data_IF_792739008327
#
_entry.id   IF_792739008327
#
_cell.length_a   1.000
_cell.length_b   1.000
_cell.length_c   1.000
_cell.angle_alpha   90.00
_cell.angle_beta   90.00
_cell.angle_gamma   90.00
#
_symmetry.space_group_name_H-M   'P 1'
#
loop_
_entity.id
_entity.type
_entity.pdbx_description
1 polymer ?
#
# COMPACT_ATOMS: atom_id res chain seq x y z
N UNK A 1 -47.39 5.49 2.89
CA UNK A 1 -45.88 4.54 2.73
C UNK A 1 -45.10 5.33 1.78
N UNK A 2 -43.85 5.93 2.04
CA UNK A 2 -42.90 6.48 0.59
C UNK A 2 -42.28 5.69 -0.03
N UNK A 3 -42.18 5.55 -1.16
CA UNK A 3 -42.08 4.77 -2.63
C UNK A 3 -40.25 5.06 -1.59
N UNK A 4 -39.51 3.90 -2.40
CA UNK A 4 -38.67 4.11 -2.15
C UNK A 4 -38.40 3.38 -3.77
N UNK A 5 -36.94 4.00 -4.10
CA UNK A 5 -36.27 3.72 -6.00
C UNK A 5 -34.85 3.34 -5.67
N UNK A 6 -34.37 2.79 -6.58
CA UNK A 6 -33.06 2.54 -6.90
C UNK A 6 -32.53 3.65 -8.39
N UNK A 7 -31.65 4.15 -8.09
CA UNK A 7 -31.46 5.47 -9.08
C UNK A 7 -30.66 4.93 -10.17
N UNK A 8 -30.84 4.59 -11.86
CA UNK A 8 -30.24 4.24 -12.55
C UNK A 8 -29.29 4.85 -13.33
N UNK A 9 -29.85 6.11 -13.43
CA UNK A 9 -29.24 7.27 -13.58
C UNK A 9 -29.53 8.67 -13.60
N UNK A 10 -29.27 9.51 -13.99
CA UNK A 10 -29.70 10.95 -14.60
C UNK A 10 -30.38 11.65 -15.75
N UNK A 11 -30.86 12.04 -16.35
CA UNK A 11 -31.61 12.46 -17.19
C UNK A 11 -30.82 13.57 -18.06
N UNK A 12 -29.96 13.77 -19.50
CA UNK A 12 -29.60 14.86 -20.33
C UNK A 12 -30.24 15.94 -19.83
N UNK A 13 -31.50 16.02 -20.32
CA UNK A 13 -32.24 17.31 -20.26
C UNK A 13 -32.71 17.51 -19.17
N UNK A 14 -32.88 19.12 -18.62
CA UNK A 14 -33.47 20.06 -17.62
C UNK A 14 -35.24 19.01 -17.25
N UNK A 15 -35.04 19.61 -15.64
CA UNK A 15 -36.32 19.24 -15.60
C UNK A 15 -37.42 19.91 -16.05
N UNK A 16 -37.39 20.98 -16.43
CA UNK A 16 -38.46 22.42 -16.98
C UNK A 16 -38.59 21.19 -18.40
N UNK A 17 -37.12 21.17 -19.26
CA UNK A 17 -37.99 20.06 -21.01
C UNK A 17 -38.03 19.43 -20.97
N UNK A 18 -38.07 18.36 -19.89
CA UNK A 18 -38.26 16.71 -19.62
C UNK A 18 -39.79 16.61 -19.94
N UNK A 19 -40.05 15.84 -20.85
CA UNK A 19 -41.62 15.33 -20.95
C UNK A 19 -41.62 13.69 -21.09
N UNK A 20 -42.81 13.16 -20.33
CA UNK A 20 -43.43 11.49 -20.68
C UNK A 20 -44.92 11.59 -21.06
N UNK A 21 -44.72 10.31 -21.63
CA UNK A 21 -46.18 9.88 -21.64
C UNK A 21 -46.61 9.64 -20.69
N UNK A 22 -47.89 10.01 -19.72
CA UNK A 22 -48.43 10.16 -18.18
C UNK A 22 -49.22 8.44 -18.49
N UNK A 23 -50.04 8.57 -19.59
CA UNK A 23 -51.10 7.62 -19.69
C UNK A 23 -50.69 6.26 -21.22
N UNK A 24 -51.15 5.67 -21.19
CA UNK A 24 -51.07 4.85 -22.72
C UNK A 24 -52.13 5.44 -23.48
N UNK A 25 -52.72 6.48 -23.58
CA UNK A 25 -53.35 7.43 -24.47
C UNK A 25 -52.37 8.05 -25.53
N UNK A 26 -51.43 8.10 -24.68
CA UNK A 26 -50.29 9.04 -25.36
C UNK A 26 -50.31 10.68 -24.84
N UNK A 27 -50.97 11.12 -23.63
CA UNK A 27 -50.96 12.50 -23.52
C UNK A 27 -49.66 12.54 -22.59
N UNK A 28 -48.84 13.47 -22.99
CA UNK A 28 -47.49 14.05 -22.89
C UNK A 28 -47.63 15.12 -22.06
N UNK A 29 -47.23 15.06 -20.99
CA UNK A 29 -46.33 16.26 -19.64
C UNK A 29 -45.31 16.18 -19.74
N UNK A 30 -44.76 17.79 -19.29
CA UNK A 30 -43.75 17.84 -18.73
C UNK A 30 -43.98 17.50 -17.45
N UNK A 31 -42.44 17.33 -16.71
CA UNK A 31 -42.30 16.92 -15.38
C UNK A 31 -43.08 17.71 -14.31
N UNK A 32 -42.70 18.84 -14.57
CA UNK A 32 -43.15 20.55 -13.60
C UNK A 32 -44.61 20.16 -13.90
N UNK A 33 -45.61 20.28 -15.42
CA UNK A 33 -46.86 20.68 -15.01
C UNK A 33 -47.42 19.17 -14.28
N UNK A 34 -46.68 17.70 -14.28
CA UNK A 34 -47.12 16.72 -13.80
C UNK A 34 -47.25 16.58 -11.85
N UNK A 35 -46.15 17.24 -11.74
CA UNK A 35 -45.77 17.55 -10.11
C UNK A 35 -46.85 18.79 -9.62
N UNK A 36 -47.19 19.96 -10.37
CA UNK A 36 -48.31 20.92 -10.23
C UNK A 36 -49.16 20.56 -9.72
N UNK A 37 -49.64 19.90 -11.05
CA UNK A 37 -50.98 19.46 -11.37
C UNK A 37 -51.61 18.41 -9.95
N UNK A 38 -50.65 17.47 -9.80
CA UNK A 38 -51.13 15.99 -9.69
C UNK A 38 -50.79 16.11 -8.32
N UNK A 39 -49.23 17.00 -7.45
CA UNK A 39 -48.97 16.93 -6.51
C UNK A 39 -48.85 18.56 -5.75
N UNK A 40 -49.72 19.12 -6.51
CA UNK A 40 -49.86 20.75 -5.88
C UNK A 40 -48.17 21.02 -5.69
N UNK A 41 -47.27 20.66 -6.45
CA UNK A 41 -45.96 20.69 -5.90
C UNK A 41 -45.39 21.51 -7.20
N UNK A 42 -44.86 22.96 -6.51
CA UNK A 42 -44.05 23.84 -7.98
C UNK A 42 -42.55 23.50 -7.76
N UNK A 43 -41.77 22.82 -8.57
CA UNK A 43 -40.48 22.60 -8.46
C UNK A 43 -39.77 23.84 -8.75
N UNK A 44 -38.69 24.32 -7.83
CA UNK A 44 -38.12 25.37 -7.59
C UNK A 44 -36.94 25.33 -8.62
N UNK A 45 -36.08 24.55 -8.74
CA UNK A 45 -34.80 23.53 -9.24
C UNK A 45 -34.83 23.45 -10.43
N UNK A 46 -35.94 24.00 -11.97
CA UNK A 46 -36.32 23.05 -12.90
C UNK A 46 -35.30 22.92 -14.33
N UNK A 47 -33.96 23.86 -13.64
CA UNK A 47 -32.87 23.87 -14.56
C UNK A 47 -32.07 22.53 -13.96
N UNK A 48 -31.88 21.67 -13.15
CA UNK A 48 -31.33 20.15 -12.73
C UNK A 48 -31.77 19.27 -13.61
N UNK A 49 -31.01 17.85 -13.61
CA UNK A 49 -31.86 17.03 -14.30
C UNK A 49 -32.88 16.23 -12.91
N UNK A 50 -33.86 15.24 -13.81
CA UNK A 50 -34.26 14.32 -12.87
C UNK A 50 -33.70 13.31 -12.89
N UNK A 51 -33.58 12.43 -11.72
CA UNK A 51 -33.01 11.07 -11.29
C UNK A 51 -34.11 10.11 -12.09
N UNK A 52 -33.24 9.34 -13.26
CA UNK A 52 -34.14 8.01 -13.66
C UNK A 52 -33.75 7.13 -12.84
N UNK A 53 -35.37 6.24 -12.55
CA UNK A 53 -35.69 4.79 -11.81
C UNK A 53 -36.88 4.58 -12.32
N UNK A 54 -36.44 3.08 -11.77
CA UNK A 54 -37.47 1.97 -12.43
C UNK A 54 -37.35 1.35 -13.40
N UNK A 55 -37.79 0.35 -14.49
CA UNK A 55 -37.15 -0.05 -15.44
C UNK A 55 -36.75 0.55 -16.59
N UNK A 56 -35.68 0.21 -17.18
CA UNK A 56 -35.12 1.10 -18.70
C UNK A 56 -36.00 1.17 -19.42
N UNK A 57 -36.98 0.30 -19.60
CA UNK A 57 -37.76 0.74 -20.56
C UNK A 57 -38.89 1.51 -20.51
N UNK A 58 -39.64 1.56 -19.46
CA UNK A 58 -40.47 2.46 -18.51
C UNK A 58 -39.89 3.11 -17.17
N UNK A 59 -39.08 4.47 -18.00
CA UNK A 59 -38.54 4.55 -16.72
C UNK A 59 -39.18 6.06 -15.99
N UNK A 60 -39.19 6.16 -14.81
CA UNK A 60 -39.72 7.17 -14.23
C UNK A 60 -38.81 8.43 -13.67
N UNK A 61 -39.18 9.74 -14.09
CA UNK A 61 -38.52 10.73 -13.94
C UNK A 61 -38.95 10.90 -12.80
N UNK A 62 -38.07 11.25 -11.12
CA UNK A 62 -38.26 11.97 -10.47
C UNK A 62 -37.48 13.69 -9.97
N UNK A 63 -38.04 14.72 -9.91
CA UNK A 63 -37.09 15.94 -9.70
C UNK A 63 -35.98 15.61 -8.10
N UNK A 64 -34.84 15.95 -8.26
CA UNK A 64 -34.11 16.07 -7.05
C UNK A 64 -34.51 16.35 -6.09
N UNK A 65 -35.43 17.91 -6.20
CA UNK A 65 -36.50 18.31 -4.82
C UNK A 65 -36.72 17.43 -3.88
N UNK A 66 -37.69 16.38 -4.52
CA UNK A 66 -38.65 15.44 -4.15
C UNK A 66 -38.10 14.58 -3.48
N UNK A 67 -36.59 13.87 -3.67
CA UNK A 67 -36.20 12.43 -3.25
C UNK A 67 -34.99 13.00 -2.19
N UNK A 68 -34.78 12.16 -1.02
CA UNK A 68 -34.06 12.05 0.04
C UNK A 68 -33.27 10.30 -0.28
N UNK A 69 -31.64 10.77 0.03
CA UNK A 69 -31.20 9.47 0.04
C UNK A 69 -31.36 8.86 1.35
N UNK A 70 -32.32 7.24 1.13
CA UNK A 70 -32.42 6.27 1.95
C UNK A 70 -31.57 6.43 3.12
N UNK A 71 -31.75 5.79 4.38
CA UNK A 71 -30.78 5.57 5.58
C UNK A 71 -30.07 4.06 5.57
N UNK A 72 -29.41 3.92 5.96
CA UNK A 72 -28.41 2.34 6.19
C UNK A 72 -27.98 1.81 5.01
N UNK A 73 -27.85 2.73 3.66
CA UNK A 73 -26.85 2.25 2.79
C UNK A 73 -25.33 1.85 2.69
N UNK A 74 -24.70 1.34 2.68
CA UNK A 74 -22.97 1.06 2.63
C UNK A 74 -22.83 2.04 1.60
N UNK A 75 -21.54 2.72 1.86
CA UNK A 75 -20.89 3.51 1.07
C UNK A 75 -19.67 2.43 0.48
N UNK A 76 -19.65 1.96 -0.82
CA UNK A 76 -18.73 1.04 -1.08
C UNK A 76 -18.08 1.68 -2.00
N UNK A 77 -17.42 2.50 -2.85
CA UNK A 77 -16.51 3.27 -3.04
C UNK A 77 -15.50 3.84 -2.31
N UNK A 78 -14.37 3.85 -3.25
CA UNK A 78 -13.20 4.47 -2.22
C UNK A 78 -13.44 6.10 -2.32
N UNK A 79 -12.82 5.89 -0.61
CA UNK A 79 -12.85 6.77 0.08
C UNK A 79 -11.68 8.05 -0.33
N UNK A 80 -12.02 9.25 -0.57
CA UNK A 80 -10.44 10.06 -1.23
C UNK A 80 -9.71 10.31 0.12
N UNK A 81 -8.46 10.63 0.04
CA UNK A 81 -7.49 10.96 0.99
C UNK A 81 -8.12 11.91 2.53
N UNK A 82 -9.09 13.15 2.14
CA UNK A 82 -9.63 13.67 3.33
C UNK A 82 -10.06 12.51 3.61
N UNK A 83 -11.21 12.17 3.13
CA UNK A 83 -12.54 10.88 3.84
C UNK A 83 -12.10 10.31 4.83
N UNK A 84 -10.69 9.65 4.12
CA UNK A 84 -9.89 8.73 4.77
C UNK A 84 -9.71 9.26 6.09
N UNK A 85 -8.40 10.18 5.88
CA UNK A 85 -7.97 10.94 7.29
C UNK A 85 -9.20 11.09 7.79
N UNK A 86 -10.42 11.91 7.91
CA UNK A 86 -11.18 11.79 8.83
C UNK A 86 -12.06 10.42 9.08
N UNK A 87 -11.83 9.62 8.77
CA UNK A 87 -12.16 8.18 9.35
C UNK A 87 -11.01 7.32 10.07
N UNK A 88 -10.13 7.75 9.75
CA UNK A 88 -9.08 7.65 10.59
C UNK A 88 -8.96 7.96 11.87
N UNK A 89 -9.22 9.44 12.04
CA UNK A 89 -9.70 10.26 13.44
C UNK A 89 -10.73 9.74 14.46
N UNK A 90 -11.88 9.10 13.64
CA UNK A 90 -13.23 8.70 14.08
C UNK A 90 -12.59 7.31 14.57
N UNK A 91 -12.13 6.39 14.00
CA UNK A 91 -11.71 5.18 14.29
C UNK A 91 -10.47 4.58 14.88
N UNK A 92 -9.67 5.37 15.16
CA UNK A 92 -8.36 5.63 15.69
C UNK A 92 -8.68 5.64 17.36
N UNK A 93 -9.15 5.14 17.89
CA UNK A 93 -9.51 5.29 19.37
C UNK A 93 -8.45 4.36 20.82
N UNK A 94 -7.88 5.10 21.51
CA UNK A 94 -7.41 4.16 22.66
C UNK A 94 -7.91 3.03 22.90
N UNK A 95 -6.91 1.66 23.66
CA UNK A 95 -7.63 0.54 23.81
C UNK A 95 -8.24 0.64 25.22
N UNK A 96 -8.76 1.64 26.25
CA UNK A 96 -9.08 1.84 27.07
C UNK A 96 -10.89 2.57 26.53
N UNK A 97 -10.92 3.57 25.75
CA UNK A 97 -11.82 3.95 24.90
C UNK A 97 -12.60 2.46 24.61
N UNK A 98 -11.64 2.35 23.50
CA UNK A 98 -12.25 0.63 22.82
C UNK A 98 -13.22 -0.06 23.47
N UNK A 99 -12.59 -0.55 24.38
CA UNK A 99 -13.26 -1.53 25.92
C UNK A 99 -14.55 -0.42 26.29
N UNK A 100 -14.36 0.82 26.56
CA UNK A 100 -16.02 1.07 27.16
C UNK A 100 -16.95 0.68 25.75
N UNK A 101 -16.63 1.81 24.74
CA UNK A 101 -17.54 1.51 23.50
C UNK A 101 -18.11 0.08 23.06
N UNK A 102 -17.14 -1.20 23.19
CA UNK A 102 -17.96 -2.09 23.24
C UNK A 102 -19.02 -2.77 24.43
N UNK A 103 -18.22 -2.61 25.89
CA UNK A 103 -19.21 -2.82 26.90
C UNK A 103 -20.22 -1.94 26.55
N UNK A 104 -20.47 -0.89 26.58
CA UNK A 104 -21.98 -0.25 26.19
C UNK A 104 -22.14 -0.05 25.20
N UNK A 105 -22.03 -0.95 24.11
CA UNK A 105 -22.97 -1.48 23.03
C UNK A 105 -23.06 -2.85 23.22
N UNK A 106 -22.42 -3.64 24.12
CA UNK A 106 -23.47 -5.02 24.65
C UNK A 106 -24.62 -4.69 25.81
N UNK A 107 -24.13 -3.62 26.66
CA UNK A 107 -25.24 -3.33 27.33
C UNK A 107 -26.77 -2.68 26.49
N UNK A 108 -26.31 -1.49 25.11
CA UNK A 108 -27.16 -1.21 24.59
C UNK A 108 -27.95 -2.56 23.98
N UNK A 109 -27.57 -3.51 23.27
CA UNK A 109 -28.46 -4.04 22.68
C UNK A 109 -28.88 -5.11 23.83
N UNK A 110 -28.57 -4.94 24.95
CA UNK A 110 -29.47 -6.12 26.00
C UNK A 110 -29.20 -7.40 25.45
N UNK A 111 -27.88 -8.15 24.85
CA UNK A 111 -28.20 -9.59 24.22
C UNK A 111 -28.40 -10.70 25.61
N UNK A 112 -28.38 -10.63 26.28
CA UNK A 112 -28.99 -11.27 27.25
C UNK A 112 -30.87 -11.58 27.67
N UNK A 113 -31.01 -10.63 27.38
CA UNK A 113 -32.66 -11.01 27.14
C UNK A 113 -33.41 -10.96 25.78
N UNK A 114 -32.38 -11.37 24.76
CA UNK A 114 -32.61 -11.77 23.46
C UNK A 114 -33.65 -13.10 23.66
N UNK A 115 -35.10 -12.98 23.32
CA UNK A 115 -36.17 -13.66 23.57
C UNK A 115 -35.56 -15.12 22.80
N UNK A 116 -34.68 -15.51 21.26
CA UNK A 116 -34.10 -16.23 20.21
C UNK A 116 -33.00 -16.81 21.47
N UNK A 117 -32.36 -16.12 22.22
CA UNK A 117 -30.93 -16.60 22.84
C UNK A 117 -31.36 -17.64 23.68
N UNK A 118 -32.37 -16.86 23.89
CA UNK A 118 -33.11 -17.52 25.97
C UNK A 118 -34.30 -18.77 24.84
N UNK A 119 -34.72 -19.06 24.01
CA UNK A 119 -35.54 -19.85 23.38
C UNK A 119 -34.76 -21.04 23.42
N UNK A 120 -33.17 -21.06 22.97
CA UNK A 120 -32.08 -21.82 22.45
C UNK A 120 -31.26 -22.18 23.63
N UNK A 121 -31.81 -21.97 25.55
CA UNK A 121 -30.81 -21.94 26.39
C UNK A 121 -29.65 -21.07 26.35
N UNK A 122 -29.56 -20.08 25.26
CA UNK A 122 -28.55 -19.58 25.36
C UNK A 122 -28.26 -18.32 26.43
N UNK A 123 -26.83 -18.11 26.72
CA UNK A 123 -26.89 -16.71 27.83
C UNK A 123 -25.37 -16.18 27.91
N UNK A 124 -25.56 -15.27 27.31
CA UNK A 124 -24.95 -13.68 26.64
C UNK A 124 -24.65 -13.41 28.52
N UNK A 125 -22.84 -13.55 28.54
CA UNK A 125 -21.98 -12.33 29.65
C UNK A 125 -21.93 -11.22 29.59
N UNK A 126 -22.03 -10.39 29.97
CA UNK A 126 -21.90 -8.80 29.66
C UNK A 126 -20.54 -8.38 30.03
N UNK A 127 -19.78 -9.46 30.40
CA UNK A 127 -18.36 -8.70 30.85
C UNK A 127 -17.31 -9.54 30.03
N UNK A 128 -15.98 -9.15 29.88
CA UNK A 128 -15.35 -9.48 28.60
C UNK A 128 -14.68 -10.82 29.48
N UNK A 129 -14.17 -11.43 28.35
CA UNK A 129 -13.51 -12.62 28.52
C UNK A 129 -11.95 -12.40 29.07
N UNK A 130 -11.60 -12.63 30.69
CA UNK A 130 -10.46 -12.69 31.12
C UNK A 130 -9.46 -14.30 30.51
N UNK A 131 -8.42 -13.36 29.96
CA UNK A 131 -7.73 -14.28 29.92
C UNK A 131 -5.95 -13.76 30.27
N UNK A 132 -5.11 -15.03 31.03
CA UNK A 132 -3.71 -14.95 31.04
C UNK A 132 -3.09 -15.06 30.12
N UNK A 133 -2.20 -13.73 30.04
CA UNK A 133 -1.46 -13.82 28.90
C UNK A 133 0.34 -13.73 29.02
N UNK A 134 1.10 -13.86 28.31
CA UNK A 134 2.58 -13.86 28.82
C UNK A 134 3.22 -12.76 28.10
N UNK A 135 4.10 -11.62 28.17
CA UNK A 135 5.13 -11.36 27.39
C UNK A 135 6.45 -11.40 27.61
N UNK A 136 6.63 -11.55 26.44
CA UNK A 136 7.83 -12.43 26.28
C UNK A 136 8.88 -11.55 25.90
N UNK A 137 10.22 -11.60 26.21
CA UNK A 137 11.16 -11.13 26.61
C UNK A 137 11.67 -10.60 25.32
N UNK A 138 11.86 -9.36 24.71
CA UNK A 138 12.20 -8.86 23.46
C UNK A 138 13.91 -9.74 23.08
N UNK A 139 14.32 -9.82 21.95
CA UNK A 139 15.66 -10.66 21.35
C UNK A 139 16.29 -9.54 21.42
N UNK A 140 17.69 -9.95 21.61
CA UNK A 140 18.81 -8.75 21.73
C UNK A 140 19.46 -8.38 20.07
N UNK A 141 19.43 -7.30 19.66
CA UNK A 141 19.57 -6.79 18.53
C UNK A 141 21.50 -6.55 18.31
N UNK A 142 21.79 -7.03 17.36
CA UNK A 142 23.53 -6.57 17.14
C UNK A 142 23.56 -6.03 16.06
N UNK A 143 24.33 -4.99 16.22
CA UNK A 143 24.63 -3.98 15.42
C UNK A 143 26.70 -4.13 15.36
N UNK A 144 27.14 -3.57 14.23
CA UNK A 144 28.27 -3.23 13.80
C UNK A 144 29.37 -2.83 15.17
N UNK A 145 30.61 -3.43 15.34
CA UNK A 145 31.57 -3.36 16.36
C UNK A 145 32.04 -2.04 16.69
N UNK A 146 32.36 -1.32 15.24
CA UNK A 146 33.07 -0.11 14.95
C UNK A 146 31.94 0.73 15.75
N UNK A 147 30.47 0.74 16.19
CA UNK A 147 29.30 1.84 16.57
C UNK A 147 29.79 1.99 17.91
N UNK A 148 29.43 2.76 18.50
CA UNK A 148 29.39 3.39 19.74
C UNK A 148 28.13 2.93 21.07
N UNK A 149 27.33 2.17 20.06
CA UNK A 149 26.28 1.04 20.71
C UNK A 149 26.16 -0.26 19.56
N UNK A 150 26.99 -1.32 20.57
CA UNK A 150 27.60 -2.65 19.60
C UNK A 150 25.72 -3.29 19.55
N UNK A 151 25.07 -3.29 20.53
CA UNK A 151 24.31 -4.13 20.49
C UNK A 151 22.93 -3.36 21.18
N UNK A 152 21.31 -3.52 21.17
CA UNK A 152 20.71 -2.90 21.90
C UNK A 152 19.30 -4.22 22.40
N UNK A 153 18.66 -4.12 23.48
CA UNK A 153 17.32 -4.60 24.03
C UNK A 153 16.25 -3.61 23.25
N UNK A 154 15.78 -3.81 22.22
CA UNK A 154 14.40 -3.24 22.57
C UNK A 154 13.60 -2.91 23.57
N UNK A 155 12.63 -1.79 23.52
CA UNK A 155 12.17 -1.47 24.26
C UNK A 155 10.40 -1.49 24.18
N UNK A 156 9.37 -2.20 24.55
CA UNK A 156 7.93 -2.03 24.12
C UNK A 156 8.04 -1.89 22.77
N UNK A 157 9.43 -2.98 21.93
CA UNK A 157 8.68 -3.02 20.59
C UNK A 157 9.44 -1.92 19.48
N UNK A 158 10.34 -1.13 20.53
CA UNK A 158 11.15 -0.15 19.67
C UNK A 158 12.51 0.42 20.11
N UNK A 159 13.08 0.59 19.10
CA UNK A 159 14.73 1.27 19.56
C UNK A 159 14.75 2.10 18.15
N UNK A 160 15.83 2.58 18.21
CA UNK A 160 16.67 3.85 17.13
C UNK A 160 18.26 3.46 16.74
N UNK A 161 18.36 4.17 15.58
CA UNK A 161 19.88 4.11 15.04
C UNK A 161 21.05 4.02 15.51
N UNK A 162 20.46 5.68 16.41
CA UNK A 162 21.39 7.00 17.32
C UNK A 162 22.79 5.87 18.01
N UNK A 163 24.14 6.43 17.66
CA UNK A 163 25.07 5.68 17.96
C UNK A 163 25.49 4.49 17.10
N UNK A 164 25.06 4.01 16.67
CA UNK A 164 25.09 2.63 16.19
C UNK A 164 25.31 2.63 14.80
N UNK A 165 26.12 1.41 13.91
CA UNK A 165 26.12 1.01 12.75
C UNK A 165 25.91 -0.01 12.50
N UNK A 166 24.84 -0.33 11.07
CA UNK A 166 24.80 -1.49 10.46
C UNK A 166 25.60 -2.35 10.39
N UNK A 167 25.09 -4.00 10.78
CA UNK A 167 26.03 -4.79 11.04
C UNK A 167 26.55 -5.26 9.70
N UNK A 168 26.09 -4.69 8.54
CA UNK A 168 26.61 -5.20 6.85
C UNK A 168 26.16 -4.05 6.50
N UNK A 169 27.28 -2.78 6.20
CA UNK A 169 27.16 -1.96 5.78
C UNK A 169 27.38 -2.03 3.95
N UNK A 170 26.67 -1.91 2.93
CA UNK A 170 26.44 -2.55 1.29
C UNK A 170 27.45 -1.50 0.55
N UNK A 171 28.10 -1.62 -0.31
CA UNK A 171 28.75 -0.74 -0.97
C UNK A 171 27.65 0.32 -2.34
N UNK A 172 27.94 1.19 -2.18
CA UNK A 172 27.48 1.88 -3.01
C UNK A 172 28.31 3.30 -3.65
N UNK A 173 29.20 3.09 -5.05
CA UNK A 173 30.25 3.68 -5.58
C UNK A 173 29.72 4.49 -6.51
N UNK A 174 29.37 4.31 -7.25
CA UNK A 174 28.25 4.73 -8.69
C UNK A 174 26.77 4.97 -8.17
N UNK A 175 26.15 6.23 -7.96
CA UNK A 175 25.08 6.99 -7.97
C UNK A 175 24.73 8.30 -8.70
N UNK A 176 23.23 7.95 -8.90
CA UNK A 176 22.82 9.16 -9.65
C UNK A 176 21.81 9.85 -9.24
N UNK A 177 21.17 10.87 -8.95
CA UNK A 177 19.91 11.59 -8.88
C UNK A 177 18.83 12.03 -10.27
N UNK A 178 17.74 11.84 -9.96
CA UNK A 178 17.16 12.85 -10.87
C UNK A 178 15.49 13.46 -9.77
N UNK A 179 15.45 14.13 -10.23
CA UNK A 179 14.22 15.35 -9.66
C UNK A 179 13.32 15.56 -10.66
N UNK A 180 11.83 14.74 -10.02
CA UNK A 180 10.72 15.01 -11.02
C UNK A 180 9.38 15.95 -10.13
N UNK A 181 10.01 16.96 -8.72
CA UNK A 181 9.29 17.67 -8.38
C UNK A 181 9.87 19.11 -8.99
N UNK A 182 8.88 19.85 -9.51
CA UNK A 182 9.38 21.19 -9.95
C UNK A 182 9.88 22.29 -8.92
N UNK A 183 9.26 22.16 -7.87
CA UNK A 183 9.36 22.55 -6.73
C UNK A 183 10.65 22.67 -5.89
N UNK A 184 11.21 22.06 -5.88
CA UNK A 184 12.76 21.24 -5.82
C UNK A 184 13.83 22.05 -6.55
N UNK A 185 14.51 23.18 -6.55
CA UNK A 185 15.59 23.29 -6.74
C UNK A 185 17.21 22.36 -7.00
N UNK A 186 17.53 22.82 -7.93
CA UNK A 186 19.28 21.72 -8.19
C UNK A 186 19.56 21.79 -6.38
N UNK A 187 19.97 23.05 -6.05
CA UNK A 187 21.14 23.23 -5.13
C UNK A 187 20.61 22.63 -3.74
N UNK A 188 18.59 22.80 -3.69
CA UNK A 188 18.00 21.63 -2.51
C UNK A 188 18.02 20.03 -2.91
N UNK A 189 18.04 19.72 -4.16
CA UNK A 189 18.46 18.18 -4.75
C UNK A 189 19.44 17.97 -4.26
N UNK A 190 20.84 18.87 -4.24
CA UNK A 190 22.06 18.11 -4.15
C UNK A 190 22.28 18.55 -3.05
N UNK A 191 22.51 19.40 -1.85
CA UNK A 191 22.25 19.40 -0.64
C UNK A 191 21.40 18.13 -0.04
N UNK A 192 20.39 17.74 -0.24
CA UNK A 192 19.59 16.97 0.38
C UNK A 192 20.84 14.87 -0.21
N UNK A 193 21.19 15.45 -1.36
CA UNK A 193 21.54 13.89 -1.57
C UNK A 193 22.99 14.12 -1.11
N UNK A 194 23.52 14.82 -1.05
CA UNK A 194 24.92 15.01 0.11
C UNK A 194 24.94 14.69 1.52
N UNK A 195 23.81 14.83 2.44
CA UNK A 195 23.22 15.13 3.62
C UNK A 195 22.86 13.24 3.62
N UNK A 196 21.88 12.59 2.70
CA UNK A 196 21.90 11.55 2.77
C UNK A 196 22.93 10.49 2.36
N UNK A 197 23.91 11.05 1.61
CA UNK A 197 25.17 10.29 1.55
C UNK A 197 25.75 10.45 3.25
N UNK A 198 26.10 11.43 3.43
CA UNK A 198 26.69 11.38 4.79
C UNK A 198 25.82 10.71 5.86
N UNK A 199 24.79 10.52 5.58
CA UNK A 199 23.56 9.51 6.61
C UNK A 199 24.21 8.14 6.36
N UNK A 200 24.16 7.77 4.96
CA UNK A 200 24.16 6.22 4.61
C UNK A 200 26.12 5.96 5.60
N UNK A 201 27.38 6.81 5.30
CA UNK A 201 28.73 6.35 5.42
C UNK A 201 28.50 6.75 7.30
N UNK A 202 27.99 7.84 8.03
CA UNK A 202 27.38 7.32 9.26
C UNK A 202 26.88 6.00 9.77
N UNK A 203 26.08 5.48 9.07
CA UNK A 203 25.47 4.48 9.73
C UNK A 203 26.30 3.44 9.06
N UNK A 204 27.10 3.50 8.44
CA UNK A 204 28.11 2.21 8.04
C UNK A 204 28.29 1.66 7.09
N UNK A 205 28.07 2.52 5.82
CA UNK A 205 27.83 2.04 4.62
C UNK A 205 29.13 2.98 3.78
N UNK A 206 29.73 2.02 2.15
CA UNK A 206 30.71 2.71 2.00
C UNK A 206 29.69 3.25 1.06
N UNK A 207 29.73 4.78 1.10
CA UNK A 207 28.87 5.19 0.04
C UNK A 207 29.82 6.85 -0.56
N UNK A 208 29.43 6.57 -1.56
CA UNK A 208 30.02 7.72 -2.39
C UNK A 208 29.37 9.55 -2.06
N UNK A 209 30.08 10.47 -1.81
CA UNK A 209 29.64 11.25 -1.54
C UNK A 209 28.71 12.29 -2.40
N UNK A 210 29.83 12.08 -3.40
CA UNK A 210 29.49 12.91 -4.48
C UNK A 210 28.75 11.91 -5.98
N UNK A 211 27.74 12.13 -6.52
CA UNK A 211 26.75 11.40 -7.90
C UNK A 211 28.01 12.12 -9.04
N UNK A 212 27.74 10.53 -9.67
CA UNK A 212 28.73 9.86 -11.28
C UNK A 212 28.23 11.83 -11.95
N UNK A 213 26.91 11.90 -11.76
CA UNK A 213 26.39 13.17 -12.53
C UNK A 213 25.12 14.15 -11.65
N UNK A 214 25.35 15.61 -11.77
CA UNK A 214 24.63 16.23 -11.00
C UNK A 214 23.24 16.16 -11.23
N UNK A 215 22.38 16.27 -9.88
CA UNK A 215 21.24 16.20 -10.15
C UNK A 215 20.44 16.97 -11.43
N UNK A 216 19.87 15.74 -12.33
CA UNK A 216 19.10 16.76 -13.40
C UNK A 216 17.49 16.64 -13.16
N UNK A 217 16.56 17.90 -13.23
CA UNK A 217 15.48 18.00 -13.02
C UNK A 217 14.30 17.45 -14.43
N UNK A 218 13.92 16.88 -14.27
CA UNK A 218 12.57 16.25 -15.28
C UNK A 218 11.31 16.23 -14.77
N UNK A 219 10.42 16.18 -16.06
CA UNK A 219 8.35 16.03 -15.88
C UNK A 219 8.08 14.73 -15.99
N UNK A 220 7.65 14.97 -14.74
CA UNK A 220 6.71 13.19 -14.63
C UNK A 220 6.19 12.77 -15.74
N UNK A 221 5.44 13.33 -16.71
CA UNK A 221 4.91 13.01 -18.44
C UNK A 221 5.84 12.61 -18.96
N UNK A 222 7.36 12.28 -18.60
CA UNK A 222 8.22 11.87 -19.56
C UNK A 222 9.35 10.79 -18.72
N UNK A 223 8.58 10.86 -17.70
CA UNK A 223 9.19 9.75 -16.54
C UNK A 223 9.75 8.51 -17.57
N UNK A 224 10.02 7.93 -18.60
CA UNK A 224 10.43 6.69 -19.40
C UNK A 224 11.75 6.95 -20.08
N UNK A 225 11.11 8.60 -21.18
CA UNK A 225 12.45 9.24 -21.45
C UNK A 225 13.57 9.43 -20.69
N UNK A 226 13.11 10.00 -19.45
CA UNK A 226 14.29 10.76 -18.68
C UNK A 226 14.85 9.87 -17.50
N UNK A 227 14.36 8.30 -17.21
CA UNK A 227 14.99 7.80 -16.73
C UNK A 227 16.00 6.64 -17.67
N UNK A 228 15.79 6.15 -18.85
CA UNK A 228 16.35 5.71 -19.86
C UNK A 228 17.97 6.69 -20.22
N UNK A 229 17.11 7.66 -20.59
CA UNK A 229 18.36 9.01 -20.65
C UNK A 229 19.01 8.92 -19.46
N UNK A 230 18.57 8.97 -18.23
CA UNK A 230 19.71 9.07 -17.60
C UNK A 230 20.55 8.65 -16.79
N UNK A 231 20.08 7.28 -17.54
CA UNK A 231 20.83 6.10 -17.36
C UNK A 231 21.84 5.67 -18.17
N UNK A 232 21.20 6.11 -19.57
CA UNK A 232 22.38 5.94 -20.33
C UNK A 232 23.72 7.03 -20.43
N UNK A 233 23.03 8.27 -19.71
CA UNK A 233 24.20 9.09 -19.63
C UNK A 233 25.63 8.83 -18.29
N UNK A 234 25.26 8.05 -17.58
CA UNK A 234 25.62 7.49 -16.28
C UNK A 234 26.47 6.37 -16.86
N UNK A 235 25.69 5.25 -17.75
CA UNK A 235 26.97 4.35 -18.12
C UNK A 235 27.97 5.20 -18.96
N UNK A 236 27.19 6.30 -19.85
CA UNK A 236 28.46 6.19 -20.88
C UNK A 236 29.88 6.88 -19.95
N UNK A 237 29.73 7.36 -18.78
CA UNK A 237 30.77 7.44 -18.17
C UNK A 237 31.56 6.06 -17.03
N UNK A 238 30.37 4.99 -17.28
CA UNK A 238 30.85 3.76 -16.37
C UNK A 238 31.12 3.03 -17.17
N UNK A 239 30.73 2.56 -17.78
CA UNK A 239 31.05 1.41 -18.89
C UNK A 239 32.46 1.18 -19.45
N UNK A 240 33.20 2.72 -19.77
CA UNK A 240 34.14 2.69 -20.24
C UNK A 240 35.40 2.34 -19.21
N UNK A 241 35.30 2.40 -17.92
CA UNK A 241 35.89 1.91 -16.68
C UNK A 241 35.47 0.41 -16.21
N UNK A 242 34.46 -0.37 -16.92
CA UNK A 242 34.16 -1.37 -16.66
C UNK A 242 33.19 -1.56 -15.04
N UNK A 243 32.67 -0.63 -14.48
CA UNK A 243 31.50 -0.46 -13.90
C UNK A 243 29.90 0.17 -14.21
N UNK A 244 29.07 -0.11 -13.25
CA UNK A 244 27.84 -0.31 -13.38
C UNK A 244 27.14 1.31 -12.45
N UNK A 245 26.15 1.47 -12.77
CA UNK A 245 25.30 2.66 -11.65
C UNK A 245 24.81 1.57 -10.60
N UNK A 246 25.17 1.82 -9.79
CA UNK A 246 24.51 0.74 -8.19
C UNK A 246 23.22 1.24 -7.84
N UNK A 247 22.87 2.40 -7.82
CA UNK A 247 21.90 3.47 -7.30
C UNK A 247 21.40 4.23 -7.98
N UNK A 248 19.75 4.76 -8.20
CA UNK A 248 19.08 5.76 -8.13
C UNK A 248 18.35 6.34 -7.34
N UNK A 249 18.81 7.63 -6.97
CA UNK A 249 18.03 8.40 -6.07
C UNK A 249 16.72 9.23 -7.00
N UNK A 250 15.34 9.05 -6.37
CA UNK A 250 14.50 9.48 -6.92
C UNK A 250 13.60 10.95 -5.90
N UNK A 251 13.77 12.12 -6.42
CA UNK A 251 12.66 13.01 -6.07
C UNK A 251 11.37 13.22 -6.46
N UNK A 252 10.33 12.58 -5.83
CA UNK A 252 8.91 12.44 -6.29
C UNK A 252 8.20 13.84 -5.64
N UNK A 253 7.16 14.34 -6.67
CA UNK A 253 6.29 14.82 -5.53
C UNK A 253 5.43 14.42 -4.90
N UNK A 254 4.60 14.57 -3.87
CA UNK A 254 3.73 14.41 -2.23
C UNK A 254 3.14 13.80 -3.05
N UNK A 255 2.09 13.84 -3.96
CA UNK A 255 1.35 13.79 -5.12
C UNK A 255 1.49 13.21 -6.33
N UNK A 256 1.87 11.96 -6.36
CA UNK A 256 2.65 11.41 -7.75
C UNK A 256 1.67 10.28 -8.26
N UNK A 257 0.83 10.08 -8.26
CA UNK A 257 -0.14 9.28 -9.10
C UNK A 257 0.31 7.86 -9.52
N UNK A 258 0.16 7.67 -10.86
CA UNK A 258 1.09 6.74 -11.06
C UNK A 258 2.42 6.86 -11.37
N UNK A 259 3.11 7.92 -11.55
CA UNK A 259 4.80 7.56 -11.36
C UNK A 259 5.52 7.09 -11.02
N UNK A 260 5.03 6.98 -9.72
CA UNK A 260 6.14 5.72 -8.65
C UNK A 260 6.13 4.69 -9.49
N UNK A 261 4.56 4.13 -9.34
CA UNK A 261 4.21 2.88 -10.20
C UNK A 261 5.07 2.49 -11.33
N UNK A 262 5.19 3.79 -12.47
CA UNK A 262 5.67 3.54 -13.47
C UNK A 262 7.12 3.51 -13.60
N UNK A 263 8.21 4.46 -12.61
CA UNK A 263 9.07 4.33 -12.52
C UNK A 263 9.30 3.36 -11.86
N UNK A 264 9.18 2.70 -10.79
CA UNK A 264 9.49 1.50 -10.53
C UNK A 264 9.32 0.45 -11.28
N UNK A 265 7.95 -0.26 -11.99
CA UNK A 265 8.19 -1.23 -13.06
C UNK A 265 9.62 -0.66 -13.71
N UNK A 266 9.84 0.68 -14.74
CA UNK A 266 10.92 0.44 -15.61
C UNK A 266 12.91 0.40 -15.06
N UNK A 267 12.57 0.77 -14.11
CA UNK A 267 13.52 0.62 -12.78
C UNK A 267 14.03 -0.62 -12.58
N UNK A 268 12.69 -1.21 -12.43
CA UNK A 268 13.09 -3.13 -11.99
C UNK A 268 12.91 -3.90 -13.13
N UNK A 269 12.56 -3.49 -13.94
CA UNK A 269 12.25 -4.78 -15.05
C UNK A 269 13.36 -4.35 -16.55
N UNK A 270 13.29 -2.83 -16.76
CA UNK A 270 13.26 -2.56 -18.62
C UNK A 270 15.03 -2.11 -18.16
N UNK A 271 15.77 -1.65 -16.63
CA UNK A 271 16.62 -1.32 -16.63
C UNK A 271 17.73 -2.21 -15.74
N UNK A 272 17.01 -2.70 -14.56
CA UNK A 272 17.55 -3.62 -13.67
C UNK A 272 18.30 -2.74 -12.44
N UNK A 273 18.00 -1.98 -12.86
CA UNK A 273 18.25 -0.69 -11.48
C UNK A 273 17.99 -0.26 -10.05
N UNK A 274 18.48 -0.64 -9.06
CA UNK A 274 18.36 -0.68 -8.13
C UNK A 274 17.61 1.08 -7.98
N UNK A 275 16.71 1.31 -7.29
CA UNK A 275 16.07 2.75 -7.01
C UNK A 275 15.75 2.79 -5.50
N UNK A 276 15.54 4.39 -5.34
CA UNK A 276 15.27 4.65 -4.16
C UNK A 276 14.76 5.90 -3.76
N UNK A 277 13.12 6.24 -4.30
CA UNK A 277 12.15 7.53 -4.35
C UNK A 277 12.23 8.20 -2.60
N UNK A 278 12.42 9.00 -2.70
CA UNK A 278 12.22 10.32 -1.58
C UNK A 278 11.07 11.49 -2.09
N UNK A 279 10.03 11.54 -1.30
CA UNK A 279 9.47 12.39 -1.75
C UNK A 279 9.91 13.81 -1.57
N UNK A 280 9.29 15.12 -1.74
CA UNK A 280 9.44 16.61 -2.09
C UNK A 280 9.73 17.12 -0.39
N UNK A 281 8.93 16.66 0.69
CA UNK A 281 8.62 17.16 2.11
C UNK A 281 9.77 16.86 2.52
N UNK A 282 10.32 15.79 2.04
CA UNK A 282 11.46 15.33 3.14
C UNK A 282 12.65 16.04 2.35
N UNK A 283 12.75 16.21 1.18
CA UNK A 283 13.76 17.20 0.78
C UNK A 283 13.86 18.13 1.32
N UNK A 284 12.82 19.35 1.76
CA UNK A 284 13.11 20.39 2.55
C UNK A 284 13.22 20.11 3.92
N UNK A 285 12.38 19.38 4.67
CA UNK A 285 12.31 18.89 6.12
C UNK A 285 13.78 18.55 6.19
N UNK A 286 14.73 17.36 5.77
CA UNK A 286 15.64 17.22 6.21
C UNK A 286 16.01 16.24 7.05
N UNK A 287 14.75 15.54 7.83
CA UNK A 287 14.85 15.31 9.36
C UNK A 287 16.18 13.65 9.34
N UNK A 288 16.86 13.90 10.24
CA UNK A 288 17.90 13.28 10.22
C UNK A 288 17.33 11.45 10.57
N UNK A 289 15.94 11.45 11.47
CA UNK A 289 15.63 10.18 11.45
C UNK A 289 14.95 9.76 9.94
N UNK A 290 14.39 10.58 9.27
CA UNK A 290 14.06 10.15 7.84
C UNK A 290 15.15 9.86 7.28
N UNK A 291 16.51 10.19 7.03
CA UNK A 291 17.56 10.24 6.61
C UNK A 291 18.07 8.69 6.72
N UNK A 292 18.19 8.46 8.02
CA UNK A 292 18.48 7.22 8.80
C UNK A 292 17.36 6.01 8.36
N UNK A 293 16.08 6.20 8.38
CA UNK A 293 15.09 5.40 8.01
C UNK A 293 15.47 5.01 6.33
N UNK A 294 15.74 5.89 5.51
CA UNK A 294 15.92 5.92 4.19
C UNK A 294 17.53 5.15 4.03
N UNK A 295 18.11 5.45 4.80
CA UNK A 295 19.66 4.86 4.80
C UNK A 295 19.48 3.19 5.12
N UNK A 296 18.60 2.90 6.27
CA UNK A 296 17.87 1.60 6.00
C UNK A 296 17.68 0.77 4.63
N UNK A 297 16.54 1.34 4.31
CA UNK A 297 16.48 1.18 2.57
C UNK A 297 17.69 1.02 1.89
N UNK A 298 18.16 1.60 1.55
CA UNK A 298 19.18 1.56 0.62
C UNK A 298 20.22 0.78 0.98
N UNK A 299 20.71 0.47 2.15
CA UNK A 299 21.47 -0.90 2.66
C UNK A 299 21.11 -2.02 2.28
N UNK A 300 19.69 -2.23 3.00
CA UNK A 300 19.12 -3.52 2.64
C UNK A 300 19.24 -3.66 0.74
N UNK A 301 18.51 -3.08 0.06
CA UNK A 301 18.50 -2.87 -1.75
C UNK A 301 19.64 -3.09 -2.03
N UNK A 302 21.00 -2.78 -1.66
CA UNK A 302 22.12 -2.86 -1.97
C UNK A 302 22.73 -4.44 -1.75
N UNK A 303 22.32 -5.10 -0.88
CA UNK A 303 22.75 -6.31 -0.25
C UNK A 303 23.08 -6.35 1.17
N UNK A 304 23.14 -5.16 1.79
CA UNK A 304 23.75 -4.77 3.19
C UNK A 304 22.63 -5.55 3.90
N UNK A 305 23.42 -5.72 5.58
CA UNK A 305 22.36 -5.98 6.36
C UNK A 305 22.36 -4.82 7.55
N UNK A 306 20.83 -4.73 8.30
CA UNK A 306 20.80 -3.86 9.35
C UNK A 306 21.52 -4.09 10.35
N UNK A 307 20.94 -4.85 11.09
CA UNK A 307 21.05 -6.06 12.00
C UNK A 307 20.53 -6.76 12.16
N UNK A 308 21.09 -8.07 13.11
CA UNK A 308 21.32 -9.66 13.41
C UNK A 308 20.59 -9.94 14.75
N UNK A 309 20.24 -11.42 15.44
CA UNK A 309 19.82 -11.39 15.99
C UNK A 309 21.25 -11.88 17.02
N UNK A 310 21.49 -11.51 17.95
CA UNK A 310 22.34 -12.05 18.72
C UNK A 310 22.54 -13.53 18.99
N UNK A 311 21.06 -14.09 19.11
CA UNK A 311 20.89 -15.17 19.61
C UNK A 311 21.46 -16.20 18.16
N UNK A 312 20.88 -15.82 16.98
CA UNK A 312 20.95 -16.53 15.77
C UNK A 312 22.93 -16.42 15.75
N UNK A 313 23.61 -15.57 15.96
CA UNK A 313 25.03 -15.44 15.85
C UNK A 313 25.53 -16.57 16.64
N UNK A 314 24.85 -16.44 17.99
CA UNK A 314 25.21 -17.95 19.09
C UNK A 314 24.40 -19.06 18.68
N UNK A 315 23.94 -19.37 18.28
CA UNK A 315 22.97 -20.57 17.43
C UNK A 315 21.95 -20.93 18.52
N UNK A 316 21.83 -20.10 19.32
CA UNK A 316 21.01 -20.23 20.28
C UNK A 316 19.31 -20.22 20.12
N UNK A 317 18.63 -20.03 19.18
CA UNK A 317 17.54 -20.15 18.57
C UNK A 317 17.05 -21.54 17.80
N UNK A 318 16.33 -22.09 18.41
CA UNK A 318 16.19 -23.98 18.34
C UNK A 318 15.22 -23.94 17.03
N UNK A 319 15.64 -24.80 16.56
CA UNK A 319 14.86 -24.64 14.76
C UNK A 319 15.78 -23.91 14.06
N UNK A 320 16.02 -22.74 14.31
CA UNK A 320 16.60 -22.30 13.28
C UNK A 320 17.48 -21.45 13.17
N UNK A 321 18.41 -21.48 14.17
CA UNK A 321 19.98 -21.19 14.16
C UNK A 321 20.96 -22.03 14.32
N UNK A 322 20.31 -23.54 15.59
CA UNK A 322 20.92 -24.50 16.10
C UNK A 322 20.87 -25.21 15.14
N UNK A 323 20.42 -25.66 13.38
CA UNK A 323 20.44 -26.16 12.18
C UNK A 323 20.25 -25.26 10.86
N UNK A 324 20.96 -25.73 9.71
CA UNK A 324 19.96 -25.23 8.59
C UNK A 324 18.97 -25.43 8.40
N UNK A 325 18.53 -23.97 8.66
CA UNK A 325 16.93 -23.89 8.24
C UNK A 325 16.70 -22.50 7.27
N UNK A 326 15.63 -22.82 6.29
CA UNK A 326 14.66 -21.96 5.51
C UNK A 326 13.67 -21.15 6.35
N UNK A 327 13.56 -19.87 5.75
CA UNK A 327 11.86 -19.62 6.81
C UNK A 327 11.48 -18.96 5.31
N UNK A 328 10.42 -19.25 5.09
CA UNK A 328 9.04 -18.98 4.16
C UNK A 328 8.26 -18.01 4.88
N UNK A 329 8.07 -17.05 3.45
CA UNK A 329 6.62 -16.13 3.82
C UNK A 329 5.67 -15.92 2.84
N UNK A 330 4.71 -15.75 2.61
CA UNK A 330 3.90 -15.96 1.55
C UNK A 330 2.32 -15.36 2.18
N UNK A 331 1.96 -14.25 0.86
CA UNK A 331 1.05 -13.49 1.16
C UNK A 331 0.45 -13.48 -0.50
N UNK A 332 -1.20 -13.38 -0.84
CA UNK A 332 -1.85 -12.92 -1.47
C UNK A 332 -2.89 -11.65 -1.88
N UNK A 333 -2.04 -10.93 -2.42
CA UNK A 333 -3.10 -9.36 -2.46
C UNK A 333 -4.05 -9.91 -3.53
N UNK A 334 -5.61 -9.12 -2.93
CA UNK A 334 -6.67 -9.35 -3.98
C UNK A 334 -6.77 -7.60 -4.45
N UNK A 335 -7.19 -7.74 -5.65
CA UNK A 335 -8.38 -6.34 -6.04
C UNK A 335 -8.83 -5.60 -5.54
N UNK A 336 -9.27 -4.82 -5.61
CA UNK A 336 -10.28 -3.98 -4.70
C UNK A 336 -11.26 -4.09 -4.70
N UNK A 337 -12.05 -3.85 -3.48
CA UNK A 337 -13.90 -4.05 -3.64
C UNK A 337 -14.76 -3.27 -4.94
N UNK A 338 -15.50 -3.82 -5.87
CA UNK A 338 -15.81 -3.49 -6.93
C UNK A 338 -14.89 -3.71 -8.40
N UNK A 339 -14.21 -4.44 -8.49
CA UNK A 339 -12.92 -4.61 -9.33
C UNK A 339 -12.71 -6.13 -9.40
N UNK A 340 -13.66 -6.41 -11.01
CA UNK A 340 -13.55 -7.96 -11.31
C UNK A 340 -13.03 -8.57 -12.32
N UNK A 341 -12.16 -8.00 -12.42
CA UNK A 341 -10.96 -8.12 -13.32
C UNK A 341 -9.69 -8.81 -13.28
N UNK A 342 -9.08 -7.70 -12.24
CA UNK A 342 -7.97 -7.78 -12.25
C UNK A 342 -7.49 -9.02 -11.25
N UNK A 343 -6.14 -9.52 -11.86
CA UNK A 343 -5.37 -10.78 -11.37
C UNK A 343 -5.48 -10.67 -9.35
N UNK A 344 -5.13 -11.62 -8.81
CA UNK A 344 -4.25 -11.95 -7.68
C UNK A 344 -2.86 -11.78 -7.66
N UNK A 345 -2.26 -11.34 -6.82
CA UNK A 345 -0.89 -11.51 -6.79
C UNK A 345 -0.49 -12.33 -5.48
N UNK A 346 0.17 -13.16 -5.76
CA UNK A 346 0.37 -13.84 -4.91
C UNK A 346 2.40 -13.81 -4.81
N UNK A 347 2.71 -13.45 -3.53
CA UNK A 347 4.47 -13.39 -3.29
C UNK A 347 4.53 -14.24 -2.40
N UNK A 348 6.18 -14.99 -2.59
CA UNK A 348 6.07 -15.84 -1.83
C UNK A 348 8.00 -15.36 -1.50
N UNK A 349 8.73 -14.98 -0.59
CA UNK A 349 9.74 -14.58 0.27
C UNK A 349 10.60 -16.05 0.89
N UNK A 350 11.79 -16.31 0.57
CA UNK A 350 12.50 -16.78 1.69
C UNK A 350 13.62 -16.69 2.07
N UNK A 351 14.10 -16.67 3.39
CA UNK A 351 15.57 -16.30 3.41
C UNK A 351 16.69 -17.20 3.04
N UNK A 352 17.81 -16.30 2.90
CA UNK A 352 18.87 -16.67 2.04
C UNK A 352 20.46 -16.73 2.66
N UNK A 353 20.47 -16.84 4.15
CA UNK A 353 21.49 -16.48 5.13
C UNK A 353 20.50 -17.11 5.90
N UNK A 354 22.32 -17.95 6.41
CA UNK A 354 22.03 -19.13 7.54
C UNK A 354 23.46 -19.24 8.51
N UNK A 355 23.13 -18.64 9.63
CA UNK A 355 22.33 -18.36 10.62
C UNK A 355 21.60 -17.00 11.26
N UNK A 356 21.42 -16.30 10.18
CA UNK A 356 20.82 -15.05 10.23
C UNK A 356 19.75 -14.37 10.16
N UNK A 357 19.46 -15.15 8.88
CA UNK A 357 17.90 -15.53 8.19
C UNK A 357 17.68 -13.80 8.06
N UNK A 358 18.30 -12.97 7.66
CA UNK A 358 18.22 -11.34 7.52
C UNK A 358 17.59 -10.74 6.16
N UNK A 359 18.36 -11.71 5.34
CA UNK A 359 18.28 -11.72 4.16
C UNK A 359 17.43 -12.34 2.97
N UNK A 360 16.55 -12.14 2.44
CA UNK A 360 15.39 -12.38 1.71
C UNK A 360 15.41 -12.63 0.13
N UNK A 361 14.98 -13.62 -0.54
CA UNK A 361 14.41 -13.16 -1.75
C UNK A 361 12.93 -13.31 -1.98
N UNK A 362 12.56 -12.53 -3.37
CA UNK A 362 11.23 -13.21 -3.60
C UNK A 362 10.93 -13.34 -4.93
N UNK A 363 9.50 -14.52 -4.88
CA UNK A 363 9.35 -14.42 -6.20
C UNK A 363 7.86 -14.15 -6.19
N UNK A 364 7.23 -13.23 -7.16
CA UNK A 364 5.13 -13.25 -7.38
C UNK A 364 4.87 -13.69 -8.53
N UNK A 365 4.05 -14.14 -8.53
CA UNK A 365 2.97 -14.65 -9.58
C UNK A 365 1.45 -13.86 -9.78
N UNK A 366 0.95 -14.02 -10.66
CA UNK A 366 -0.53 -13.57 -11.03
C UNK A 366 -1.43 -14.63 -10.94
N UNK A 367 -2.22 -14.84 -10.24
CA UNK A 367 -2.98 -15.57 -9.91
C UNK A 367 -5.03 -15.38 -10.43
N UNK A 368 -5.77 -16.24 -10.89
CA UNK A 368 -7.05 -15.96 -11.10
C UNK A 368 -7.85 -15.05 -10.19
N UNK A 369 -8.58 -14.54 -10.24
CA UNK A 369 -9.63 -13.45 -9.98
C UNK A 369 -10.10 -14.01 -8.03
N UNK A 370 -9.93 -12.73 -6.87
CA UNK A 370 -9.73 -13.17 -5.61
C UNK A 370 -9.39 -14.82 -5.24
N UNK A 371 -8.43 -15.50 -6.12
CA UNK A 371 -7.70 -16.76 -5.43
C UNK A 371 -7.17 -16.79 -4.27
N UNK A 372 -7.38 -16.84 -3.04
CA UNK A 372 -6.23 -17.09 -2.23
C UNK A 372 -5.10 -18.58 -1.87
N UNK A 373 -5.44 -19.50 -2.54
CA UNK A 373 -4.89 -20.80 -2.33
C UNK A 373 -3.96 -20.32 -3.60
N UNK A 374 -2.20 -20.17 -3.33
CA UNK A 374 -1.16 -20.07 -4.05
C UNK A 374 -0.95 -21.06 -5.29
N UNK A 375 -1.55 -21.11 -6.68
CA UNK A 375 -1.52 -21.50 -7.54
C UNK A 375 -0.31 -22.33 -8.07
N UNK A 376 0.99 -20.79 -7.85
CA UNK A 376 2.09 -21.48 -8.49
C UNK A 376 3.15 -21.81 -7.48
N UNK A 377 3.13 -22.10 -6.05
CA UNK A 377 3.61 -22.29 -5.17
C UNK A 377 4.45 -23.74 -5.27
N UNK A 378 4.37 -24.82 -5.51
CA UNK A 378 4.58 -25.81 -6.05
C UNK A 378 3.92 -26.36 -7.71
N UNK A 379 4.53 -26.56 -8.25
CA UNK A 379 3.97 -26.88 -9.93
C UNK A 379 4.56 -28.67 -10.04
N UNK A 380 4.28 -29.44 -10.93
CA UNK A 380 4.30 -30.57 -11.48
C UNK A 380 3.61 -30.13 -12.89
N UNK A 381 4.46 -30.52 -14.14
CA UNK A 381 3.95 -30.75 -15.19
C UNK A 381 4.87 -31.72 -16.39
N UNK A 382 4.25 -32.02 -17.34
CA UNK A 382 4.70 -33.05 -18.39
C UNK A 382 5.47 -31.81 -19.17
N UNK A 383 7.11 -32.35 -19.19
CA UNK A 383 7.72 -31.97 -20.36
C UNK A 383 7.94 -32.68 -21.08
N UNK A 384 7.70 -32.40 -22.69
CA UNK A 384 7.59 -33.45 -23.92
C UNK A 384 8.97 -33.56 -23.88
N UNK A 385 9.96 -33.30 -23.52
CA UNK A 385 11.65 -34.39 -23.55
C UNK A 385 11.73 -34.76 -22.77
N UNK A 386 11.31 -34.02 -21.11
CA UNK A 386 12.23 -34.39 -19.99
C UNK A 386 11.61 -35.09 -19.33
N UNK A 387 10.00 -35.63 -19.37
CA UNK A 387 9.00 -36.74 -18.59
C UNK A 387 8.58 -35.55 -17.94
N UNK A 388 8.63 -35.93 -16.50
CA UNK A 388 7.88 -34.90 -15.46
C UNK A 388 8.84 -34.27 -14.55
N UNK A 389 8.58 -32.55 -14.67
CA UNK A 389 9.35 -31.28 -14.32
C UNK A 389 8.60 -30.96 -13.23
N UNK A 390 9.31 -30.83 -12.18
CA UNK A 390 8.70 -29.93 -11.15
C UNK A 390 9.52 -28.20 -11.03
N UNK A 391 8.31 -26.96 -10.14
CA UNK A 391 8.70 -26.12 -9.98
C UNK A 391 7.96 -25.37 -9.18
N UNK A 392 7.77 -23.82 -9.79
CA UNK A 392 7.28 -23.33 -8.93
C UNK A 392 7.74 -22.06 -8.16
N UNK A 393 7.25 -21.64 -7.24
CA UNK A 393 7.77 -20.37 -6.17
C UNK A 393 8.66 -21.10 -4.90
N UNK A 394 8.20 -22.60 -5.00
CA UNK A 394 9.15 -23.22 -4.22
C UNK A 394 9.97 -24.53 -4.57
N UNK A 395 11.17 -24.62 -5.05
CA UNK A 395 11.63 -25.82 -5.34
C UNK A 395 12.51 -26.31 -4.94
N UNK A 396 11.79 -28.13 -4.09
CA UNK A 396 12.20 -28.69 -3.62
C UNK A 396 13.41 -29.87 -4.91
N UNK A 397 14.90 -29.55 -4.19
CA UNK A 397 15.47 -30.57 -5.41
C UNK A 397 15.89 -31.94 -4.07
N UNK A 398 15.35 -33.03 -4.29
CA UNK A 398 15.55 -33.69 -3.49
C UNK A 398 16.78 -34.71 -4.31
N UNK A 399 18.36 -34.20 -3.71
CA UNK A 399 19.45 -34.44 -4.38
C UNK A 399 20.26 -34.70 -2.36
#
# INVERSE_FOLDING_TARGET
MRRKYRISGLTSQATRELSFPVDDRGTVKTVVQYFMETYGFSIQHTTLPCLQVGNQQRPNYLPMEVCKIVEGQRYSKRLNEKQITALLKVTCQRPQERELDILQTVHHNAYYEDPYAQEFGIRIDERLAAVEARVLPPPRLKYHDSGREKDVLPRVGQWNMMNKKMVNGGRVSNWACINFSRNVQDSAARGFCHELAIMCQISGMDFSLEPVLPPVTARPEHVERALKARYQDAMNILRPQGRELDLLIVILPDINGSLYGDLKRICETDLGLVSQCCLTKHVFKMSKQYLANVALKINVKVGGRNTVLVDALTRRIPLVSDRPTIIFGADVTHPHPGEDSSPSIAAVVASQDWPEVTKYAGLVSAQAHRQELIQDLFKVWQDPQRRTVTGGMIKYDPY
#
